data_IF_190336915696
#
_entry.id   IF_190336915696
#
_cell.length_a   1.000
_cell.length_b   1.000
_cell.length_c   1.000
_cell.angle_alpha   90.00
_cell.angle_beta   90.00
_cell.angle_gamma   90.00
#
_symmetry.space_group_name_H-M   'P 1'
#
loop_
_entity.id
_entity.type
_entity.pdbx_description
1 polymer ?
#
# COMPACT_ATOMS: atom_id res chain seq x y z
N UNK A 1 -48.14 -44.11 -45.25
CA UNK A 1 -47.21 -43.28 -44.56
C UNK A 1 -46.35 -43.22 -43.48
N UNK A 2 -45.18 -43.99 -43.51
CA UNK A 2 -43.82 -44.18 -42.99
C UNK A 2 -42.53 -43.91 -43.26
N UNK A 3 -42.58 -42.64 -44.07
CA UNK A 3 -41.30 -42.35 -44.55
C UNK A 3 -40.79 -40.59 -44.52
N UNK A 4 -41.71 -40.42 -43.22
CA UNK A 4 -41.23 -38.78 -42.49
C UNK A 4 -40.36 -39.00 -41.39
N UNK A 5 -40.12 -40.17 -40.64
CA UNK A 5 -39.33 -40.27 -39.56
C UNK A 5 -37.93 -40.48 -39.89
N UNK A 6 -37.43 -41.34 -41.07
CA UNK A 6 -35.75 -41.47 -41.06
C UNK A 6 -35.12 -40.27 -41.91
N UNK A 7 -36.37 -39.47 -42.75
CA UNK A 7 -35.68 -38.24 -43.54
C UNK A 7 -35.68 -37.12 -42.00
N UNK A 8 -36.20 -37.04 -41.05
CA UNK A 8 -35.83 -36.17 -40.06
C UNK A 8 -34.50 -36.49 -39.26
N UNK A 9 -34.56 -37.88 -39.22
CA UNK A 9 -32.80 -38.33 -38.21
C UNK A 9 -32.23 -38.02 -39.35
N UNK A 10 -32.04 -37.93 -40.31
CA UNK A 10 -30.92 -37.61 -41.33
C UNK A 10 -30.71 -36.11 -41.30
N UNK A 11 -31.87 -35.18 -41.20
CA UNK A 11 -31.89 -33.94 -41.14
C UNK A 11 -31.04 -33.65 -40.17
N UNK A 12 -31.18 -34.15 -39.12
CA UNK A 12 -30.84 -34.22 -37.34
C UNK A 12 -29.25 -34.17 -37.56
N UNK A 13 -29.36 -35.18 -37.73
CA UNK A 13 -27.50 -36.11 -38.58
C UNK A 13 -26.33 -35.01 -38.69
N UNK A 14 -26.97 -34.78 -40.46
CA UNK A 14 -26.33 -33.79 -40.91
C UNK A 14 -26.56 -32.26 -40.26
N UNK A 15 -26.94 -31.96 -39.03
CA UNK A 15 -26.91 -30.57 -38.84
C UNK A 15 -26.17 -31.07 -37.57
N UNK A 16 -26.23 -31.65 -36.58
CA UNK A 16 -25.51 -32.01 -35.77
C UNK A 16 -24.02 -32.57 -36.36
N UNK A 17 -23.76 -33.20 -37.70
CA UNK A 17 -22.04 -32.91 -37.97
C UNK A 17 -21.85 -31.40 -38.48
N UNK A 18 -22.50 -30.63 -38.87
CA UNK A 18 -22.36 -29.28 -39.42
C UNK A 18 -21.79 -28.88 -38.18
N UNK A 19 -22.53 -28.67 -37.05
CA UNK A 19 -22.17 -28.05 -35.76
C UNK A 19 -21.02 -28.40 -34.95
N UNK A 20 -20.67 -30.10 -35.28
CA UNK A 20 -19.45 -30.25 -34.72
C UNK A 20 -18.19 -29.86 -35.57
N UNK A 21 -18.79 -29.89 -37.16
CA UNK A 21 -17.13 -29.52 -37.72
C UNK A 21 -17.29 -27.87 -37.77
N UNK A 22 -18.00 -27.00 -37.23
CA UNK A 22 -17.87 -25.86 -37.16
C UNK A 22 -17.05 -25.06 -35.63
N UNK A 23 -17.45 -26.52 -34.75
CA UNK A 23 -16.56 -26.36 -33.39
C UNK A 23 -15.45 -26.92 -33.38
N UNK A 24 -15.18 -27.72 -34.10
CA UNK A 24 -13.68 -28.67 -34.61
C UNK A 24 -13.04 -27.31 -35.81
N UNK A 25 -13.54 -26.37 -36.54
CA UNK A 25 -13.26 -25.54 -37.11
C UNK A 25 -12.87 -24.25 -35.94
N UNK A 26 -13.32 -23.94 -35.02
CA UNK A 26 -13.16 -23.01 -34.31
C UNK A 26 -11.86 -23.00 -33.27
N UNK A 27 -12.07 -24.58 -32.66
CA UNK A 27 -11.07 -24.80 -31.80
C UNK A 27 -9.90 -24.31 -32.42
N UNK A 28 -9.74 -25.37 -33.97
CA UNK A 28 -8.73 -25.23 -34.40
C UNK A 28 -8.08 -23.89 -34.65
N UNK A 29 -8.94 -23.24 -35.05
CA UNK A 29 -8.63 -21.92 -35.70
C UNK A 29 -7.77 -21.17 -33.91
N UNK A 30 -8.60 -21.25 -32.99
CA UNK A 30 -8.05 -20.64 -31.28
C UNK A 30 -6.50 -21.72 -31.14
N UNK A 31 -6.43 -23.08 -30.84
CA UNK A 31 -5.43 -23.44 -30.88
C UNK A 31 -4.24 -23.37 -31.79
N UNK A 32 -4.50 -23.59 -33.01
CA UNK A 32 -3.51 -23.78 -34.03
C UNK A 32 -2.99 -22.45 -35.03
N UNK A 33 -4.03 -21.47 -35.29
CA UNK A 33 -3.91 -20.51 -36.04
C UNK A 33 -3.67 -18.91 -34.88
N UNK A 34 -4.59 -18.83 -33.76
CA UNK A 34 -4.39 -17.90 -32.98
C UNK A 34 -3.79 -18.35 -31.57
N UNK A 35 -2.85 -19.67 -30.90
CA UNK A 35 -2.59 -20.25 -30.12
C UNK A 35 -1.53 -19.90 -29.73
N UNK A 36 -0.15 -19.63 -30.35
CA UNK A 36 0.85 -18.79 -29.96
C UNK A 36 0.95 -17.16 -29.47
N UNK A 37 -0.44 -16.48 -29.91
CA UNK A 37 -1.02 -15.07 -29.82
C UNK A 37 -1.59 -14.78 -28.15
N UNK A 38 -2.33 -16.17 -28.15
CA UNK A 38 -2.99 -16.52 -26.89
C UNK A 38 -1.97 -16.94 -25.39
N UNK A 39 -1.02 -17.90 -25.67
CA UNK A 39 0.28 -17.92 -25.42
C UNK A 39 0.79 -16.88 -24.85
N UNK A 40 1.55 -16.08 -25.79
CA UNK A 40 1.84 -15.19 -25.05
C UNK A 40 0.84 -14.56 -24.38
N UNK A 41 -0.08 -13.83 -24.58
CA UNK A 41 -0.71 -12.80 -23.62
C UNK A 41 -1.47 -13.79 -22.40
N UNK A 42 -1.12 -14.74 -22.50
CA UNK A 42 -1.23 -15.51 -21.22
C UNK A 42 0.40 -15.22 -20.26
N UNK A 43 1.47 -15.23 -20.66
CA UNK A 43 2.83 -15.15 -20.48
C UNK A 43 2.94 -13.65 -19.74
N UNK A 44 2.17 -12.86 -20.54
CA UNK A 44 2.32 -11.39 -20.51
C UNK A 44 1.37 -11.19 -18.99
N UNK A 45 -0.01 -11.36 -19.11
CA UNK A 45 -1.01 -11.58 -17.86
C UNK A 45 -0.54 -12.37 -16.86
N UNK A 46 0.87 -13.33 -16.67
CA UNK A 46 1.46 -13.87 -15.56
C UNK A 46 2.76 -13.38 -15.06
N UNK A 47 3.43 -12.11 -15.28
CA UNK A 47 4.21 -11.48 -15.50
C UNK A 47 3.71 -10.21 -14.50
N UNK A 48 4.81 -9.85 -13.64
CA UNK A 48 4.32 -8.12 -13.24
C UNK A 48 5.86 -7.62 -13.29
N UNK A 49 5.90 -6.39 -13.64
CA UNK A 49 7.56 -5.59 -13.33
C UNK A 49 7.41 -4.67 -12.44
N UNK A 50 7.99 -5.00 -11.02
CA UNK A 50 8.18 -3.89 -10.19
C UNK A 50 9.16 -3.19 -10.18
N UNK A 51 9.38 -1.80 -9.40
CA UNK A 51 10.41 -1.09 -9.55
C UNK A 51 11.04 -1.09 -8.76
N UNK A 52 12.45 -1.44 -8.67
CA UNK A 52 13.51 -1.43 -7.45
C UNK A 52 14.14 -0.37 -7.26
N UNK A 53 13.94 0.39 -6.23
CA UNK A 53 14.48 1.73 -6.05
C UNK A 53 16.02 1.62 -5.11
N UNK A 54 16.85 2.48 -5.75
CA UNK A 54 18.55 2.45 -5.07
C UNK A 54 18.69 3.09 -3.96
N UNK A 55 19.32 3.32 -3.07
CA UNK A 55 19.66 3.60 -1.74
C UNK A 55 19.95 5.28 -2.16
N UNK A 56 19.28 6.06 -1.16
CA UNK A 56 19.46 7.62 -1.21
C UNK A 56 20.53 8.18 -1.21
N UNK A 57 21.35 8.95 -1.73
CA UNK A 57 22.52 9.53 -1.42
C UNK A 57 22.90 9.77 -0.32
N UNK A 58 24.20 10.20 0.61
CA UNK A 58 24.31 10.36 1.63
C UNK A 58 24.61 12.23 1.70
N UNK A 59 24.37 12.69 2.68
CA UNK A 59 24.98 14.07 3.20
C UNK A 59 26.16 13.76 4.58
N UNK A 60 27.10 14.82 3.80
CA UNK A 60 28.27 14.65 4.57
C UNK A 60 28.63 16.10 5.26
N UNK A 61 29.19 16.36 6.09
CA UNK A 61 29.49 17.54 6.30
C UNK A 61 30.87 17.55 5.80
N UNK A 62 31.78 19.27 5.45
CA UNK A 62 32.94 19.56 5.15
C UNK A 62 34.29 18.02 5.29
N UNK A 63 34.25 17.26 6.29
CA UNK A 63 35.32 16.58 6.49
C UNK A 63 34.65 15.51 5.93
N UNK A 64 33.87 14.57 5.30
CA UNK A 64 33.16 13.57 5.54
C UNK A 64 32.39 12.51 6.27
N UNK A 65 32.14 13.46 7.53
CA UNK A 65 31.22 13.05 8.55
C UNK A 65 29.95 12.71 8.02
N UNK A 66 29.34 11.71 8.52
CA UNK A 66 27.65 11.44 8.09
C UNK A 66 26.91 12.21 8.49
N UNK A 67 26.03 13.46 8.02
CA UNK A 67 24.88 13.83 8.56
C UNK A 67 23.29 13.12 8.06
N UNK A 68 23.38 12.46 7.15
CA UNK A 68 22.09 11.81 6.55
C UNK A 68 22.47 10.61 5.80
N UNK A 69 22.10 9.36 6.20
CA UNK A 69 22.06 8.25 5.01
C UNK A 69 21.10 7.49 5.07
N UNK A 70 21.00 6.46 4.12
CA UNK A 70 19.63 5.83 4.17
C UNK A 70 20.08 4.28 4.79
N UNK A 71 19.43 3.32 5.86
CA UNK A 71 19.70 2.07 5.67
C UNK A 71 18.50 1.08 5.32
N UNK A 72 19.14 0.07 4.54
CA UNK A 72 18.18 -0.70 4.41
C UNK A 72 17.24 -1.68 5.52
N UNK A 73 15.71 -1.48 5.37
CA UNK A 73 14.53 -1.51 6.32
C UNK A 73 13.52 -2.63 5.24
N UNK A 74 13.28 -3.14 6.28
CA UNK A 74 11.92 -4.01 5.55
C UNK A 74 10.36 -3.59 6.39
N UNK A 75 9.87 -3.47 5.27
CA UNK A 75 8.17 -3.55 5.58
C UNK A 75 7.56 -5.10 5.72
N UNK A 76 6.20 -4.78 6.47
CA UNK A 76 5.31 -5.52 6.44
C UNK A 76 4.12 -4.94 5.49
N UNK A 77 3.81 -5.80 4.58
CA UNK A 77 2.31 -5.45 3.85
C UNK A 77 1.52 -6.10 3.60
N UNK A 78 0.50 -5.83 3.35
CA UNK A 78 -0.71 -6.42 3.36
C UNK A 78 -2.11 -6.29 1.71
N UNK A 79 -2.02 -7.54 0.96
CA UNK A 79 -2.62 -7.38 -0.01
C UNK A 79 -3.51 -8.40 -0.45
N UNK A 80 -4.70 -7.55 -0.17
CA UNK A 80 -6.15 -8.40 -0.46
C UNK A 80 -6.29 -8.64 -1.79
N UNK A 81 -6.72 -10.20 -2.36
CA UNK A 81 -7.07 -10.76 -2.56
C UNK A 81 -8.43 -9.74 -3.30
N UNK A 82 -8.35 -9.41 -4.98
CA UNK A 82 -9.74 -8.65 -4.93
C UNK A 82 -10.95 -9.37 -5.60
N UNK A 83 -10.74 -10.81 -5.94
CA UNK A 83 -11.49 -11.62 -5.94
C UNK A 83 -12.22 -12.39 -4.75
N UNK A 84 -11.81 -12.49 -3.35
CA UNK A 84 -11.70 -13.12 -2.56
C UNK A 84 -13.02 -12.38 -1.32
N UNK A 85 -14.16 -11.98 -1.82
CA UNK A 85 -15.06 -10.89 -1.28
C UNK A 85 -16.04 -11.71 -0.50
N UNK A 86 -16.09 -13.21 0.13
CA UNK A 86 -17.05 -14.02 0.76
C UNK A 86 -16.42 -13.93 2.49
N UNK A 87 -17.46 -13.80 3.11
CA UNK A 87 -17.61 -13.88 4.70
C UNK A 87 -16.15 -14.82 5.49
N UNK A 88 -16.15 -15.93 4.66
CA UNK A 88 -14.99 -17.00 4.79
C UNK A 88 -13.89 -15.86 4.51
N UNK A 89 -13.64 -15.62 3.75
CA UNK A 89 -12.06 -15.27 3.15
C UNK A 89 -11.76 -13.67 3.98
N UNK A 90 -12.86 -12.97 4.66
CA UNK A 90 -12.77 -12.08 5.32
C UNK A 90 -12.14 -12.15 7.06
N UNK A 91 -13.12 -13.50 7.32
CA UNK A 91 -12.42 -14.40 8.90
C UNK A 91 -10.76 -14.75 8.43
N UNK A 92 -10.26 -15.18 7.40
CA UNK A 92 -9.16 -15.67 7.38
C UNK A 92 -8.20 -14.19 7.33
N UNK A 93 -8.57 -13.54 6.54
CA UNK A 93 -7.82 -12.43 6.90
C UNK A 93 -7.64 -11.67 8.29
N UNK A 94 -8.82 -11.69 9.01
CA UNK A 94 -8.70 -11.28 10.35
C UNK A 94 -7.59 -12.36 10.92
N UNK A 95 -7.76 -13.39 10.67
CA UNK A 95 -6.75 -14.18 11.55
C UNK A 95 -5.58 -14.03 10.98
N UNK A 96 -5.30 -13.93 10.04
CA UNK A 96 -3.94 -13.84 9.36
C UNK A 96 -2.92 -11.90 10.01
N UNK A 97 -4.07 -11.28 10.29
CA UNK A 97 -3.68 -10.05 10.51
C UNK A 97 -3.25 -10.17 12.16
N UNK A 98 -4.83 -10.13 12.73
CA UNK A 98 -3.84 -11.01 14.25
C UNK A 98 -2.81 -11.30 14.56
N UNK A 99 -2.28 -12.86 13.86
CA UNK A 99 -1.52 -13.36 14.21
C UNK A 99 0.05 -12.13 13.35
N UNK A 100 -0.07 -11.54 12.24
CA UNK A 100 0.66 -10.33 12.01
C UNK A 100 1.21 -9.74 13.12
N UNK A 101 -0.06 -8.93 13.48
CA UNK A 101 0.09 -7.96 14.35
C UNK A 101 1.14 -8.26 15.41
N UNK A 102 0.82 -9.76 16.01
CA UNK A 102 1.54 -10.32 17.53
C UNK A 102 3.03 -10.62 16.89
N UNK A 103 3.16 -11.10 15.53
CA UNK A 103 4.71 -11.15 15.26
C UNK A 103 5.28 -9.94 15.37
N UNK A 104 4.92 -8.75 14.31
CA UNK A 104 5.61 -7.24 14.39
C UNK A 104 5.89 -7.41 16.17
N UNK A 105 4.62 -7.11 16.65
CA UNK A 105 4.75 -6.41 18.34
C UNK A 105 6.02 -7.29 19.04
N UNK A 106 5.63 -8.64 19.46
CA UNK A 106 7.05 -9.70 19.77
C UNK A 106 8.24 -8.94 18.83
N UNK A 107 8.57 -8.74 18.25
CA UNK A 107 9.70 -8.29 17.57
C UNK A 107 10.23 -6.77 17.29
N UNK A 108 9.64 -5.89 18.35
CA UNK A 108 9.86 -5.04 18.53
C UNK A 108 9.12 -3.76 17.50
N UNK A 109 7.99 -4.08 16.72
CA UNK A 109 7.42 -3.64 15.65
C UNK A 109 6.31 -2.74 16.18
N UNK A 110 5.56 -1.45 15.31
CA UNK A 110 4.26 -1.30 15.55
C UNK A 110 3.63 -1.00 14.20
N UNK A 111 2.50 -1.78 13.69
CA UNK A 111 1.38 -1.36 12.89
C UNK A 111 0.78 -0.19 12.91
N UNK A 112 0.19 0.26 11.66
CA UNK A 112 -0.27 1.37 11.45
C UNK A 112 -1.29 1.83 12.41
N UNK A 113 -1.39 2.93 12.66
CA UNK A 113 -2.64 3.33 13.22
C UNK A 113 -3.39 4.55 12.46
N UNK A 114 -4.09 4.55 11.64
CA UNK A 114 -5.03 5.09 10.65
C UNK A 114 -6.52 5.18 11.09
N UNK A 115 -6.80 4.63 11.89
CA UNK A 115 -8.23 4.65 12.37
C UNK A 115 -8.94 5.64 12.63
N UNK A 116 -10.18 5.92 12.20
CA UNK A 116 -10.83 7.22 12.06
C UNK A 116 -11.60 7.07 13.87
N UNK A 117 -11.86 5.73 14.20
CA UNK A 117 -12.07 5.68 15.32
C UNK A 117 -11.60 5.50 16.22
N UNK A 118 -11.56 6.65 17.35
CA UNK A 118 -10.96 6.65 19.07
C UNK A 118 -11.85 6.26 20.23
N UNK A 119 -10.84 6.07 20.98
CA UNK A 119 -11.77 5.72 22.31
C UNK A 119 -11.28 7.22 23.40
N UNK A 120 -11.93 7.77 24.05
CA UNK A 120 -11.59 8.60 25.01
C UNK A 120 -11.29 7.87 26.30
N UNK A 121 -9.56 7.80 26.43
CA UNK A 121 -9.28 6.80 27.94
C UNK A 121 -10.08 7.19 29.33
N UNK A 122 -10.67 8.41 29.16
CA UNK A 122 -11.45 8.66 30.80
C UNK A 122 -12.54 8.50 30.98
N UNK A 123 -13.38 8.09 29.41
CA UNK A 123 -14.77 8.11 29.25
C UNK A 123 -15.14 6.82 28.74
N UNK A 124 -14.07 6.10 28.13
CA UNK A 124 -14.45 5.20 27.56
C UNK A 124 -15.37 5.22 25.97
N UNK A 125 -16.01 6.08 25.54
CA UNK A 125 -16.67 6.16 24.63
C UNK A 125 -16.07 6.57 23.46
N UNK A 126 -16.85 6.21 22.19
CA UNK A 126 -16.01 6.04 20.85
C UNK A 126 -16.49 7.55 19.92
N UNK A 127 -15.52 8.26 19.46
CA UNK A 127 -15.48 9.13 18.61
C UNK A 127 -14.81 9.10 17.50
N UNK A 128 -15.04 9.76 16.36
CA UNK A 128 -14.17 9.96 15.33
C UNK A 128 -13.52 11.41 15.03
N UNK A 129 -12.28 10.90 14.78
CA UNK A 129 -10.70 11.69 14.59
C UNK A 129 -10.42 11.64 13.03
N UNK A 130 -11.05 12.58 12.49
CA UNK A 130 -10.69 13.17 10.94
C UNK A 130 -9.44 13.28 10.56
N UNK A 131 -8.46 13.83 12.02
CA UNK A 131 -7.03 14.31 10.90
C UNK A 131 -6.72 15.44 10.45
N UNK A 132 -8.15 16.52 10.25
CA UNK A 132 -8.05 17.31 9.33
C UNK A 132 -8.96 18.66 10.29
N UNK A 133 -8.43 19.51 10.17
CA UNK A 133 -9.27 20.75 10.99
C UNK A 133 -10.18 21.45 10.28
N UNK A 134 -10.29 21.58 9.15
CA UNK A 134 -11.67 22.08 8.03
C UNK A 134 -12.25 21.39 8.07
N UNK A 135 -13.86 21.62 8.58
CA UNK A 135 -15.25 21.15 8.95
C UNK A 135 -15.61 20.73 7.48
N UNK A 136 -15.14 21.04 6.24
CA UNK A 136 -15.63 20.44 4.64
C UNK A 136 -14.94 19.34 4.39
N UNK A 137 -13.49 19.70 4.88
CA UNK A 137 -12.49 18.33 4.58
C UNK A 137 -13.12 16.91 5.70
N UNK A 138 -13.11 17.24 7.12
CA UNK A 138 -14.11 16.05 8.23
C UNK A 138 -15.07 15.87 7.26
N UNK A 139 -15.85 16.67 6.43
CA UNK A 139 -17.76 16.18 6.28
C UNK A 139 -17.12 15.22 5.37
N UNK A 140 -16.06 15.41 4.46
CA UNK A 140 -15.84 14.59 3.06
C UNK A 140 -14.83 13.78 3.10
N UNK A 141 -14.28 13.49 4.38
CA UNK A 141 -13.53 11.88 4.54
C UNK A 141 -14.56 10.99 5.51
N UNK A 142 -15.38 12.20 6.02
CA UNK A 142 -16.60 11.07 6.71
C UNK A 142 -17.64 10.57 5.36
N UNK A 143 -17.70 11.07 4.53
CA UNK A 143 -18.93 10.62 3.83
C UNK A 143 -17.72 9.13 2.75
N UNK A 144 -16.22 9.96 2.76
CA UNK A 144 -15.61 8.67 1.85
C UNK A 144 -15.49 7.61 2.90
N UNK A 145 -15.24 7.69 3.99
CA UNK A 145 -15.47 6.26 5.45
C UNK A 145 -16.64 5.82 5.06
N UNK A 146 -17.65 5.81 5.16
CA UNK A 146 -19.25 5.86 4.88
C UNK A 146 -19.22 4.66 3.57
N UNK A 147 -19.21 5.43 2.68
CA UNK A 147 -18.59 5.00 1.34
C UNK A 147 -17.61 3.41 1.23
N UNK A 148 -16.53 3.78 1.94
CA UNK A 148 -15.56 2.44 2.05
C UNK A 148 -16.18 1.72 2.70
N UNK A 149 -16.58 1.91 3.67
CA UNK A 149 -16.96 0.83 5.00
C UNK A 149 -18.61 0.31 4.64
N UNK A 150 -19.42 0.32 3.11
CA UNK A 150 -20.59 -0.06 3.00
C UNK A 150 -21.63 0.76 3.59
N UNK A 151 -21.77 1.36 4.26
CA UNK A 151 -22.78 2.36 4.85
C UNK A 151 -23.23 3.11 3.88
N UNK A 152 -24.78 3.26 3.82
CA UNK A 152 -25.54 4.19 2.84
C UNK A 152 -25.88 5.40 4.07
N UNK A 153 -25.58 6.56 3.37
CA UNK A 153 -25.75 7.75 3.77
C UNK A 153 -26.36 8.71 2.83
N UNK A 154 -27.42 9.46 3.47
CA UNK A 154 -27.95 10.47 2.56
C UNK A 154 -27.19 11.68 2.58
N UNK A 155 -27.09 12.50 1.81
CA UNK A 155 -26.88 14.41 1.63
C UNK A 155 -27.08 14.71 0.46
N UNK A 156 -27.15 15.78 0.38
CA UNK A 156 -27.75 16.82 -0.95
C UNK A 156 -26.64 17.23 -1.69
N UNK A 157 -26.00 16.63 -2.75
CA UNK A 157 -25.51 17.16 -3.76
C UNK A 157 -25.32 18.39 -4.34
N UNK A 158 -26.46 19.01 -4.56
CA UNK A 158 -26.83 20.33 -4.74
C UNK A 158 -26.12 21.41 -3.92
N UNK A 159 -25.80 21.00 -2.30
CA UNK A 159 -25.02 21.81 -1.39
C UNK A 159 -23.49 21.58 -1.71
N UNK A 160 -22.41 22.70 -2.90
CA UNK A 160 -21.82 22.45 -3.00
C UNK A 160 -20.69 22.48 -2.11
N UNK A 161 -20.75 22.99 -0.55
CA UNK A 161 -19.99 23.72 0.57
C UNK A 161 -20.71 22.49 1.34
N UNK A 162 -19.49 21.29 1.39
CA UNK A 162 -19.63 20.33 1.82
C UNK A 162 -19.69 20.47 3.83
N UNK A 163 -19.24 21.38 3.85
CA UNK A 163 -19.57 21.80 5.68
C UNK A 163 -20.96 22.19 6.04
N UNK A 164 -21.89 22.36 4.80
CA UNK A 164 -23.55 22.51 5.23
C UNK A 164 -24.29 21.26 5.06
N UNK A 165 -23.38 19.76 5.02
CA UNK A 165 -24.70 19.15 4.82
C UNK A 165 -24.26 18.75 6.07
N UNK A 166 -26.17 18.00 6.37
CA UNK A 166 -26.52 16.83 7.41
C UNK A 166 -25.73 16.05 7.74
N UNK A 167 -24.82 15.43 8.78
CA UNK A 167 -24.38 14.37 9.06
C UNK A 167 -24.77 13.94 10.51
N UNK A 168 -26.08 14.13 10.82
CA UNK A 168 -26.88 13.79 12.27
C UNK A 168 -27.29 12.72 12.08
N UNK A 169 -27.82 11.72 10.91
CA UNK A 169 -28.09 10.58 10.53
C UNK A 169 -27.09 9.84 9.97
N UNK A 170 -25.59 10.12 10.02
CA UNK A 170 -24.57 9.27 9.54
C UNK A 170 -24.19 7.93 10.77
N UNK A 171 -23.86 7.74 10.40
CA UNK A 171 -23.62 6.20 11.59
C UNK A 171 -22.26 6.96 12.64
N UNK A 172 -22.92 6.71 14.07
CA UNK A 172 -21.59 7.19 15.16
C UNK A 172 -20.56 6.58 14.68
N UNK A 173 -19.51 6.92 15.75
CA UNK A 173 -18.35 5.57 15.65
C UNK A 173 -18.81 4.59 16.34
N UNK A 174 -19.63 4.75 17.64
CA UNK A 174 -19.98 3.46 18.18
C UNK A 174 -20.45 2.67 17.45
N UNK A 175 -21.50 2.75 16.59
CA UNK A 175 -21.93 2.09 15.68
C UNK A 175 -21.11 1.63 14.48
N UNK A 176 -20.20 2.78 13.59
CA UNK A 176 -19.32 2.00 12.97
C UNK A 176 -18.45 0.92 13.74
N UNK A 177 -17.88 1.10 14.54
CA UNK A 177 -16.89 0.58 15.58
C UNK A 177 -17.67 -1.02 15.56
N UNK A 178 -19.22 -1.29 16.21
CA UNK A 178 -19.96 -2.39 15.60
C UNK A 178 -19.94 -3.35 14.64
N UNK A 179 -20.47 -2.10 13.53
CA UNK A 179 -20.80 -3.06 12.19
C UNK A 179 -19.53 -3.86 11.38
N UNK A 180 -18.12 -2.81 12.00
CA UNK A 180 -16.86 -3.18 11.01
C UNK A 180 -16.43 -4.38 11.77
N UNK A 181 -16.83 -4.32 13.76
CA UNK A 181 -16.16 -5.40 13.89
C UNK A 181 -16.78 -7.45 13.79
N UNK A 182 -18.05 -6.88 13.39
CA UNK A 182 -18.70 -8.04 13.41
C UNK A 182 -18.52 -8.39 11.55
N UNK A 183 -17.98 -7.39 10.49
CA UNK A 183 -18.02 -7.78 9.04
C UNK A 183 -16.59 -7.68 8.73
N UNK A 184 -15.98 -7.70 9.43
CA UNK A 184 -14.59 -8.35 9.39
C UNK A 184 -14.44 -9.76 10.35
N UNK A 185 -14.89 -10.10 11.34
CA UNK A 185 -15.70 -11.34 12.44
C UNK A 185 -14.24 -11.06 12.69
N UNK A 186 -14.24 -9.38 13.56
CA UNK A 186 -13.15 -9.60 14.99
C UNK A 186 -13.69 -10.05 16.21
N UNK A 187 -12.83 -10.78 16.95
CA UNK A 187 -13.44 -11.48 18.25
C UNK A 187 -14.09 -10.35 18.89
N UNK A 188 -15.00 -11.04 19.55
CA UNK A 188 -15.57 -10.09 20.98
C UNK A 188 -14.72 -9.85 21.93
N UNK A 189 -13.57 -10.94 22.35
CA UNK A 189 -13.05 -10.85 23.24
C UNK A 189 -11.60 -10.00 23.45
N UNK A 190 -11.24 -9.27 22.02
CA UNK A 190 -10.49 -8.45 22.15
C UNK A 190 -11.03 -7.19 22.52
N UNK A 191 -9.88 -6.42 23.10
CA UNK A 191 -9.94 -4.82 23.92
C UNK A 191 -10.31 -4.40 22.40
N UNK A 192 -10.81 -2.98 23.03
CA UNK A 192 -10.67 -1.75 21.55
C UNK A 192 -9.05 -1.61 21.27
N UNK A 193 -8.25 -1.42 21.46
CA UNK A 193 -6.75 -0.88 20.87
C UNK A 193 -6.77 -2.20 20.41
N UNK A 194 -6.87 -3.51 20.25
CA UNK A 194 -6.63 -4.72 19.57
C UNK A 194 -7.11 -4.91 18.32
N UNK A 195 -8.80 -4.82 19.24
CA UNK A 195 -9.77 -4.49 17.94
C UNK A 195 -9.24 -3.64 16.53
N UNK A 196 -8.74 -2.13 17.15
CA UNK A 196 -8.71 -1.18 15.88
C UNK A 196 -7.18 -1.08 15.72
N UNK A 197 -6.53 -2.05 16.00
CA UNK A 197 -5.11 -2.19 14.97
C UNK A 197 -5.84 -2.82 13.29
N UNK A 198 -7.12 -3.77 13.33
CA UNK A 198 -7.26 -4.40 12.75
C UNK A 198 -8.06 -3.65 11.74
N UNK A 199 -8.90 -2.91 12.65
CA UNK A 199 -9.93 -1.58 11.98
C UNK A 199 -8.92 -1.25 11.23
N UNK A 200 -8.07 -0.53 11.85
CA UNK A 200 -7.21 0.45 10.81
C UNK A 200 -6.46 -0.11 9.90
N UNK A 201 -5.99 -1.23 9.65
CA UNK A 201 -5.79 -2.02 8.38
C UNK A 201 -7.05 -1.90 7.42
N UNK A 202 -7.93 -3.02 8.04
CA UNK A 202 -8.87 -2.99 6.76
C UNK A 202 -9.66 -1.74 6.66
N UNK A 203 -9.81 -0.60 7.55
CA UNK A 203 -10.26 0.62 6.97
C UNK A 203 -9.04 1.18 5.87
N UNK A 204 -8.06 1.33 6.24
CA UNK A 204 -6.99 1.67 4.75
C UNK A 204 -7.29 0.62 3.65
N UNK A 205 -7.08 -0.46 3.87
CA UNK A 205 -7.74 -1.16 2.59
C UNK A 205 -8.45 -0.98 1.46
N UNK A 206 -9.55 -0.70 2.52
CA UNK A 206 -11.18 -0.29 1.94
C UNK A 206 -11.26 1.08 1.01
N UNK A 207 -10.74 1.91 1.81
CA UNK A 207 -10.30 3.22 1.23
C UNK A 207 -9.42 3.23 0.35
N UNK A 208 -8.56 2.06 0.44
CA UNK A 208 -7.51 2.28 -0.99
C UNK A 208 -8.65 0.76 -2.18
N UNK A 209 -9.60 0.88 -1.95
CA UNK A 209 -9.83 -0.31 -3.38
C UNK A 209 -10.31 0.62 -4.22
N UNK A 210 -9.97 1.30 -4.84
CA UNK A 210 -9.35 1.50 -6.51
C UNK A 210 -8.33 1.64 -6.87
N UNK A 211 -7.65 1.16 -5.77
CA UNK A 211 -5.92 0.16 -6.08
C UNK A 211 -5.73 -1.33 -5.18
N UNK A 212 -7.12 -1.90 -5.80
CA UNK A 212 -6.77 -3.43 -5.31
C UNK A 212 -6.52 -4.58 -5.26
N UNK A 213 -4.95 -3.79 -6.38
CA UNK A 213 -4.24 -4.71 -6.19
C UNK A 213 -2.92 -4.08 -6.06
N UNK A 214 -2.78 -3.12 -5.23
CA UNK A 214 -1.33 -2.50 -5.09
C UNK A 214 -1.73 -3.18 -3.25
N UNK A 215 -0.36 -3.48 -2.51
CA UNK A 215 -0.13 -3.84 -1.38
C UNK A 215 -0.18 -2.39 -0.46
N UNK A 216 -1.09 -2.78 0.64
CA UNK A 216 -0.68 -1.68 2.14
C UNK A 216 0.37 -2.18 2.77
N UNK A 217 1.29 -1.29 3.29
CA UNK A 217 2.56 -1.44 3.98
C UNK A 217 1.29 -1.24 6.04
N UNK A 218 1.57 -2.34 6.12
CA UNK A 218 1.03 -2.31 7.51
C UNK A 218 1.81 -2.01 8.86
N UNK A 219 3.44 -2.37 8.24
CA UNK A 219 4.09 -2.04 9.57
C UNK A 219 5.80 -1.76 8.91
N UNK A 220 6.07 -0.41 9.05
CA UNK A 220 7.34 0.18 8.80
C UNK A 220 8.63 -0.23 9.45
N UNK A 221 9.69 -0.37 8.91
CA UNK A 221 11.45 -0.42 9.85
C UNK A 221 10.94 -1.76 10.44
N UNK A 222 10.74 -3.10 10.13
CA UNK A 222 10.30 -4.09 10.88
C UNK A 222 12.32 -5.16 11.24
N UNK A 223 11.84 -5.46 12.11
CA UNK A 223 13.25 -6.18 12.40
C UNK A 223 13.46 -7.42 11.38
N UNK A 224 14.72 -7.78 11.65
CA UNK A 224 15.07 -9.47 10.54
C UNK A 224 14.37 -10.35 11.27
N UNK A 225 14.29 -10.46 12.23
CA UNK A 225 13.16 -11.58 13.06
C UNK A 225 11.80 -11.66 12.53
N UNK A 226 11.19 -10.55 12.52
CA UNK A 226 9.74 -10.37 11.81
C UNK A 226 9.38 -10.82 10.81
N UNK A 227 10.50 -10.31 9.73
CA UNK A 227 10.90 -10.82 8.27
C UNK A 227 10.88 -12.22 8.23
N UNK A 228 11.45 -12.55 8.56
CA UNK A 228 12.03 -14.16 8.79
C UNK A 228 10.87 -15.17 9.35
N UNK A 229 9.64 -14.67 10.54
CA UNK A 229 9.10 -15.56 10.90
C UNK A 229 7.66 -15.08 10.47
N UNK A 230 7.12 -13.85 9.20
CA UNK A 230 6.53 -13.70 8.33
C UNK A 230 6.76 -14.49 7.40
N UNK A 231 7.88 -14.48 6.77
CA UNK A 231 8.08 -15.70 5.37
C UNK A 231 8.22 -17.28 5.55
N UNK A 232 8.26 -17.16 6.84
CA UNK A 232 8.30 -19.10 7.41
C UNK A 232 6.72 -19.06 7.82
N UNK A 233 5.89 -18.30 8.34
CA UNK A 233 4.87 -18.94 8.20
C UNK A 233 3.85 -18.14 6.80
N UNK A 234 4.14 -18.17 6.07
CA UNK A 234 3.66 -17.57 4.68
C UNK A 234 2.10 -17.73 4.39
N UNK A 235 2.28 -19.31 4.80
CA UNK A 235 0.90 -20.21 4.39
C UNK A 235 0.06 -19.96 5.10
N UNK A 236 0.06 -19.66 6.48
CA UNK A 236 -0.82 -19.49 7.20
C UNK A 236 -0.91 -17.94 7.43
N UNK A 237 -0.52 -17.18 6.68
CA UNK A 237 -0.46 -15.35 6.48
C UNK A 237 -1.06 -15.19 5.47
N UNK A 238 -1.88 -15.32 4.69
CA UNK A 238 -2.69 -15.12 3.65
C UNK A 238 -2.79 -13.67 2.65
N UNK A 239 -1.97 -13.23 2.45
CA UNK A 239 -2.32 -11.63 1.66
C UNK A 239 -0.81 -11.16 2.27
N UNK A 240 -0.36 -11.44 3.17
CA UNK A 240 0.97 -11.05 3.79
C UNK A 240 2.02 -10.80 3.13
N UNK A 241 3.09 -9.72 3.03
CA UNK A 241 4.22 -10.01 2.23
C UNK A 241 5.51 -9.39 2.75
N UNK A 242 6.38 -9.54 2.75
CA UNK A 242 7.79 -8.93 3.03
C UNK A 242 8.00 -7.95 1.85
N UNK A 243 8.30 -6.26 1.99
CA UNK A 243 9.17 -5.61 0.88
C UNK A 243 10.48 -5.38 1.77
N UNK A 244 10.71 -4.85 0.43
CA UNK A 244 12.13 -4.13 1.24
C UNK A 244 11.90 -2.35 1.01
N UNK A 245 12.70 -1.75 1.91
CA UNK A 245 12.45 -0.43 1.86
C UNK A 245 13.69 0.30 2.42
N UNK A 246 14.35 1.57 2.16
CA UNK A 246 15.09 1.92 2.98
C UNK A 246 14.62 3.38 4.17
N UNK A 247 15.24 3.45 4.95
CA UNK A 247 14.92 4.56 6.09
C UNK A 247 15.73 4.89 6.45
N UNK A 248 15.57 6.61 6.25
CA UNK A 248 16.28 7.66 6.60
C UNK A 248 16.73 8.17 7.91
N UNK A 249 17.82 7.93 8.01
CA UNK A 249 19.26 7.95 9.57
C UNK A 249 19.39 9.15 9.49
N UNK A 250 19.05 10.12 10.38
CA UNK A 250 20.18 11.40 10.93
C UNK A 250 20.70 11.11 12.08
N UNK A 251 22.12 10.59 12.24
CA UNK A 251 23.06 10.61 13.27
C UNK A 251 22.77 11.11 14.47
N UNK A 252 23.14 12.39 14.92
CA UNK A 252 23.51 13.32 15.02
C UNK A 252 22.27 14.04 15.60
N UNK A 253 20.51 12.95 15.40
CA UNK A 253 19.34 13.99 15.94
C UNK A 253 19.06 15.12 15.98
N UNK A 254 18.94 16.03 16.27
CA UNK A 254 18.49 17.02 15.81
C UNK A 254 19.54 18.46 15.89
N UNK A 255 20.63 18.09 15.55
CA UNK A 255 22.25 18.95 15.12
C UNK A 255 21.82 18.96 13.59
N UNK A 256 21.73 20.42 13.89
CA UNK A 256 21.46 21.05 12.19
C UNK A 256 20.30 20.30 11.24
N UNK A 257 19.37 20.62 12.20
CA UNK A 257 18.24 19.66 11.79
C UNK A 257 17.05 20.46 10.70
N UNK A 258 17.47 22.26 10.85
CA UNK A 258 16.86 22.86 10.14
C UNK A 258 17.53 23.46 8.76
N UNK A 259 18.71 23.00 8.73
CA UNK A 259 19.67 22.99 7.33
C UNK A 259 19.17 21.72 6.59
N UNK A 260 19.59 20.41 6.97
CA UNK A 260 18.69 19.18 6.54
C UNK A 260 17.66 19.47 6.63
N UNK A 261 17.19 19.61 6.99
CA UNK A 261 15.01 18.92 6.54
C UNK A 261 15.31 17.83 6.71
N UNK A 262 14.09 17.40 6.00
CA UNK A 262 13.05 16.01 5.99
C UNK A 262 12.60 15.53 5.12
N UNK A 263 12.86 13.96 4.86
CA UNK A 263 11.91 13.50 3.69
C UNK A 263 10.34 13.37 4.34
N UNK A 264 9.37 13.44 2.92
CA UNK A 264 7.98 13.28 3.09
C UNK A 264 7.63 12.73 1.68
N UNK A 265 6.17 12.54 1.74
CA UNK A 265 5.68 11.99 0.64
C UNK A 265 4.95 12.98 -0.09
N UNK A 266 5.09 13.51 -1.41
CA UNK A 266 5.02 13.98 -2.27
C UNK A 266 3.09 14.61 -2.17
N UNK A 267 3.29 16.20 -2.12
CA UNK A 267 1.64 16.78 -2.30
C UNK A 267 1.23 16.17 -3.27
N UNK A 268 -0.11 16.36 -3.77
CA UNK A 268 -0.66 16.13 -5.09
C UNK A 268 -0.26 17.46 -6.23
N UNK A 269 0.15 18.42 -5.79
CA UNK A 269 0.58 19.50 -6.91
C UNK A 269 1.74 18.96 -7.29
N UNK A 270 3.09 18.95 -6.27
CA UNK A 270 4.43 18.33 -6.60
C UNK A 270 4.60 17.23 -7.33
N UNK A 271 3.71 15.98 -7.08
CA UNK A 271 3.42 15.11 -7.80
C UNK A 271 2.69 15.21 -9.50
N UNK A 272 2.12 16.25 -9.76
CA UNK A 272 1.99 16.74 -11.02
C UNK A 272 3.11 16.31 -11.72
N UNK A 273 3.85 17.30 -11.34
CA UNK A 273 5.46 17.72 -12.22
C UNK A 273 6.38 16.15 -11.64
N UNK A 274 6.51 15.76 -10.32
CA UNK A 274 7.45 14.37 -10.15
C UNK A 274 6.79 13.48 -10.88
N UNK A 275 5.48 13.04 -11.32
CA UNK A 275 5.39 11.62 -11.69
C UNK A 275 6.03 11.75 -13.53
N UNK A 276 6.56 13.28 -14.12
CA UNK A 276 7.44 13.05 -15.45
C UNK A 276 8.61 12.77 -15.01
N UNK A 277 9.43 12.86 -13.68
CA UNK A 277 10.31 12.25 -13.39
C UNK A 277 10.77 10.71 -12.77
N UNK A 278 9.17 9.93 -13.36
CA UNK A 278 9.23 8.58 -12.51
C UNK A 278 8.88 8.28 -11.04
N UNK A 279 9.14 9.80 -10.09
CA UNK A 279 7.56 9.61 -8.74
C UNK A 279 6.80 8.43 -8.88
N UNK A 280 6.55 8.18 -8.15
CA UNK A 280 5.50 7.76 -7.40
C UNK A 280 4.98 8.05 -6.58
N UNK A 281 3.72 7.86 -5.98
CA UNK A 281 2.61 8.93 -5.24
C UNK A 281 3.27 8.69 -3.48
N UNK A 282 3.81 7.26 -3.45
CA UNK A 282 4.30 6.64 -1.95
C UNK A 282 5.77 7.12 -1.89
N UNK A 283 6.29 7.84 -2.89
CA UNK A 283 8.30 7.61 -3.21
C UNK A 283 8.50 8.88 -2.00
N UNK A 284 9.55 8.67 -1.47
CA UNK A 284 9.95 10.21 -0.62
C UNK A 284 10.67 10.73 -1.05
N UNK A 285 10.18 12.24 -0.83
CA UNK A 285 11.01 13.46 -1.52
C UNK A 285 11.48 14.34 -0.08
N UNK A 286 12.78 15.00 -0.56
CA UNK A 286 12.66 16.15 0.78
C UNK A 286 12.16 17.33 0.32
N UNK A 287 11.52 17.57 1.69
CA UNK A 287 9.82 18.52 1.85
C UNK A 287 11.12 19.69 2.43
N UNK A 288 12.09 19.85 2.70
CA UNK A 288 12.83 21.37 3.69
C UNK A 288 14.06 20.91 3.33
N UNK A 289 14.99 21.81 3.44
CA UNK A 289 16.27 22.39 3.85
C UNK A 289 17.13 21.56 2.36
N UNK A 290 18.56 21.00 2.88
CA UNK A 290 19.38 20.07 2.10
C UNK A 290 18.37 18.66 1.29
N UNK A 291 17.87 18.08 1.92
CA UNK A 291 16.91 17.40 1.62
C UNK A 291 16.32 18.02 0.24
N UNK A 292 15.34 18.88 0.20
CA UNK A 292 14.60 19.33 -1.06
C UNK A 292 15.32 19.89 -1.74
N UNK A 293 17.04 20.95 -1.58
CA UNK A 293 17.14 21.88 -2.72
C UNK A 293 18.14 20.90 -3.33
N UNK A 294 18.71 19.43 -2.84
CA UNK A 294 19.43 18.99 -3.65
C UNK A 294 18.64 17.54 -3.81
N UNK A 295 17.59 17.64 -4.19
CA UNK A 295 16.95 16.18 -4.22
C UNK A 295 17.23 15.54 -5.77
N UNK A 296 17.49 16.44 -6.64
CA UNK A 296 17.77 15.85 -8.33
C UNK A 296 19.44 15.13 -7.56
N UNK A 297 20.04 15.20 -7.09
CA UNK A 297 21.16 14.34 -6.59
C UNK A 297 21.21 13.51 -5.67
N UNK A 298 20.00 14.06 -4.47
CA UNK A 298 20.01 12.55 -3.36
C UNK A 298 18.94 11.55 -3.57
N UNK A 299 18.38 11.77 -4.95
CA UNK A 299 17.13 10.94 -4.65
C UNK A 299 17.95 9.69 -5.63
N UNK A 300 17.18 8.79 -5.77
CA UNK A 300 17.35 7.14 -6.41
C UNK A 300 15.65 6.92 -7.35
N UNK A 301 14.82 7.69 -6.77
CA UNK A 301 13.90 7.15 -7.06
C UNK A 301 13.03 7.84 -8.71
N UNK A 302 13.87 8.36 -9.68
CA UNK A 302 13.58 8.90 -11.11
C UNK A 302 13.47 7.82 -11.92
N UNK A 303 12.93 7.61 -12.73
CA UNK A 303 12.90 6.57 -13.75
C UNK A 303 14.27 6.08 -14.50
N UNK A 304 14.94 7.31 -14.19
CA UNK A 304 16.75 6.61 -14.85
C UNK A 304 17.59 6.10 -13.83
N UNK A 305 17.10 6.08 -12.66
CA UNK A 305 18.03 5.62 -11.35
C UNK A 305 17.18 4.18 -10.97
N UNK A 306 15.90 4.17 -11.32
CA UNK A 306 14.99 3.09 -10.95
C UNK A 306 15.60 2.04 -11.36
N UNK A 307 15.31 0.63 -10.74
CA UNK A 307 15.69 -0.77 -11.75
C UNK A 307 14.18 -1.59 -11.78
N UNK A 308 14.64 -2.15 -12.39
CA UNK A 308 13.07 -3.33 -12.55
C UNK A 308 13.64 -4.73 -12.21
N UNK A 309 12.48 -5.19 -11.61
CA UNK A 309 12.41 -6.61 -11.52
C UNK A 309 11.03 -7.29 -12.16
N UNK A 310 10.95 -8.27 -12.77
CA UNK A 310 10.16 -8.96 -13.44
C UNK A 310 9.89 -10.40 -13.04
N UNK A 311 9.04 -10.23 -12.56
CA UNK A 311 7.92 -11.52 -11.80
C UNK A 311 7.25 -12.43 -12.22
N UNK A 312 7.19 -13.69 -12.30
CA UNK A 312 6.23 -14.30 -12.66
C UNK A 312 5.11 -14.53 -11.38
N UNK A 313 4.04 -14.19 -11.71
CA UNK A 313 2.49 -14.22 -10.52
C UNK A 313 2.22 -15.67 -10.69
N UNK A 314 1.66 -15.57 -9.54
CA UNK A 314 0.30 -16.90 -9.56
C UNK A 314 -1.29 -16.12 -9.62
N UNK A 315 -1.84 -16.92 -9.63
CA UNK A 315 -3.57 -16.53 -9.48
C UNK A 315 -3.49 -15.99 -8.63
N UNK A 316 -3.02 -15.62 -7.27
CA UNK A 316 -3.17 -15.28 -6.39
C UNK A 316 -1.86 -13.84 -6.55
N UNK A 317 -1.68 -13.67 -6.94
CA UNK A 317 -0.64 -12.46 -7.18
C UNK A 317 0.63 -12.64 -6.41
N UNK A 318 0.77 -13.86 -6.17
CA UNK A 318 1.99 -14.01 -5.38
C UNK A 318 3.54 -14.47 -6.10
N UNK A 319 4.36 -13.80 -5.75
CA UNK A 319 5.73 -13.99 -6.83
C UNK A 319 6.21 -15.40 -6.61
N UNK A 320 6.17 -16.30 -8.40
CA UNK A 320 6.75 -17.44 -7.85
C UNK A 320 8.00 -17.61 -8.38
N UNK A 321 8.53 -16.95 -9.41
CA UNK A 321 10.04 -16.72 -9.87
C UNK A 321 10.47 -15.20 -10.09
N UNK A 322 11.85 -14.98 -10.00
CA UNK A 322 11.97 -13.99 -10.97
C UNK A 322 12.39 -14.54 -12.18
N UNK A 323 12.45 -13.31 -12.82
CA UNK A 323 12.66 -14.01 -14.35
C UNK A 323 13.85 -12.73 -14.56
N UNK A 324 13.71 -11.65 -14.38
CA UNK A 324 15.03 -10.64 -15.20
C UNK A 324 14.80 -9.73 -13.79
N UNK A 325 16.36 -9.48 -13.56
CA UNK A 325 16.13 -8.14 -12.53
C UNK A 325 17.32 -7.00 -13.37
N UNK A 326 16.93 -5.68 -13.17
CA UNK A 326 17.88 -4.60 -13.76
C UNK A 326 17.82 -3.80 -12.74
N UNK A 327 19.51 -3.77 -12.00
CA UNK A 327 19.68 -3.20 -10.32
C UNK A 327 19.63 -1.75 -10.56
N UNK A 328 19.13 -1.21 -9.91
CA UNK A 328 18.90 0.63 -9.53
C UNK A 328 20.39 0.91 -9.80
N UNK A 329 20.22 2.61 -10.06
CA UNK A 329 21.24 3.44 -9.17
C UNK A 329 21.08 3.53 -8.28
N UNK A 330 21.79 4.14 -7.49
CA UNK A 330 22.07 4.82 -5.98
C UNK A 330 21.84 6.55 -6.24
N UNK A 331 21.59 7.25 -5.67
CA UNK A 331 21.34 8.76 -5.73
C UNK A 331 23.24 8.97 -5.35
N UNK A 332 23.68 10.31 -5.63
CA UNK A 332 24.71 10.94 -5.28
C UNK A 332 25.28 11.63 -3.70
N UNK A 333 26.37 11.55 -3.49
CA UNK A 333 25.98 11.57 -1.99
C UNK A 333 26.17 13.62 -2.16
N UNK A 334 25.79 14.23 -1.50
CA UNK A 334 26.25 16.06 -0.73
C UNK A 334 27.51 16.13 0.13
N UNK A 335 27.80 16.84 0.05
CA UNK A 335 28.72 17.25 0.91
C UNK A 335 28.85 18.93 1.45
N UNK A 336 28.66 18.76 2.31
CA UNK A 336 28.41 20.60 2.82
C UNK A 336 29.35 21.27 3.11
N UNK A 337 29.30 22.18 3.47
CA UNK A 337 30.62 23.21 4.15
C UNK A 337 30.69 23.47 5.51
N UNK A 338 29.18 22.73 6.11
CA UNK A 338 29.54 23.06 7.85
C UNK A 338 30.63 21.86 7.86
N UNK A 339 31.02 22.47 9.61
CA UNK A 339 31.50 21.48 10.56
C UNK A 339 30.46 21.21 11.28
N UNK A 340 30.50 19.56 11.63
CA UNK A 340 29.78 19.10 12.20
C UNK A 340 29.53 19.32 13.69
N UNK A 341 30.95 19.28 14.23
CA UNK A 341 31.73 19.60 15.69
C UNK A 341 31.38 20.99 16.45
N UNK A 342 31.64 21.92 15.35
CA UNK A 342 31.40 23.23 15.20
C UNK A 342 29.69 23.80 15.70
N UNK A 343 29.27 22.98 14.88
CA UNK A 343 27.53 23.41 14.26
C UNK A 343 27.34 22.47 15.87
N UNK A 344 27.50 21.97 16.38
CA UNK A 344 27.03 21.04 17.44
C UNK A 344 27.27 22.03 18.87
N UNK A 345 28.28 22.89 19.01
CA UNK A 345 29.29 23.20 19.72
C UNK A 345 28.36 24.86 19.82
N UNK A 346 28.30 25.16 18.59
CA UNK A 346 27.17 26.28 18.81
C UNK A 346 25.80 26.44 19.18
N UNK A 347 25.10 25.44 18.53
CA UNK A 347 23.90 24.94 18.87
C UNK A 347 23.86 24.81 20.77
N UNK A 348 24.88 23.90 21.30
CA UNK A 348 25.11 23.96 23.03
C UNK A 348 25.14 25.24 23.61
N UNK A 349 26.30 26.19 23.05
CA UNK A 349 26.39 27.45 23.94
C UNK A 349 25.24 28.19 23.62
N UNK A 350 23.88 28.19 22.31
CA UNK A 350 22.56 28.62 22.10
C UNK A 350 21.81 28.45 23.03
N UNK A 351 21.88 27.04 23.38
CA UNK A 351 21.11 26.12 24.31
C UNK A 351 20.97 26.74 25.71
N UNK A 352 22.63 26.53 26.46
CA UNK A 352 22.62 27.65 27.61
C UNK A 352 22.24 28.85 27.77
N UNK A 353 22.32 30.09 26.67
CA UNK A 353 21.89 30.79 26.80
C UNK A 353 19.81 31.24 26.97
N UNK A 354 19.51 30.24 26.65
CA UNK A 354 17.64 30.23 26.54
C UNK A 354 17.43 29.38 27.47
N UNK A 355 18.11 28.64 28.53
CA UNK A 355 18.00 28.32 29.98
C UNK A 355 18.05 29.47 30.98
#
# INVERSE_FOLDING_TARGET
MKYGSKSRYVILGVVLLLLMAALIYQLSNVTLAAGAEYAEQAAIKATSTIDVEGTRGRILDRNGVVLAYSKDSYNVEFLRDGDNRTDYDSAIYTEALMKAIEIIEAGGGTTIDTSYIRQDPDTGELYYEWGVSSRANQVARYRNFCEAMGFTIEYDENIKDKALWDTSQWPTAEESYNKLRALWFIPEELTFAEANKIISIRQEVNLNNYRAYEPITIAYDVSMDVVAQIKLRADELPGLQVSQSTTRIYPRGTTAAHILGYLGKPSREQLKTLKNLGYAADDYIGVSGVESTMESYLTASTSERKGSKTVEINKNLSTVRELDYESPSDGDDVMLTIDVNLQTAVEQALAELVE
#
